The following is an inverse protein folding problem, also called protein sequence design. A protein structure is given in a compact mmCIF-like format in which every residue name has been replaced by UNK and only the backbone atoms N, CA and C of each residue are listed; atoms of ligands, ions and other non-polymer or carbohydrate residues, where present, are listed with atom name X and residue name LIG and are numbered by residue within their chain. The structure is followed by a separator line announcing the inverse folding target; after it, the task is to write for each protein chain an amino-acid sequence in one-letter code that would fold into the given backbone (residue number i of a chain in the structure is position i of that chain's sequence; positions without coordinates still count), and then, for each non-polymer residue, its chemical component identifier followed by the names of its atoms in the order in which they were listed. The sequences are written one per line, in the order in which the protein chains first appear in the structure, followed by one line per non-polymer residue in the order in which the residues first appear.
data_IF_514159662814
#
_entry.id   IF_514159662814
#
_cell.length_a   1.000
_cell.length_b   1.000
_cell.length_c   1.000
_cell.angle_alpha   90.00
_cell.angle_beta   90.00
_cell.angle_gamma   90.00
#
_symmetry.space_group_name_H-M   'P 1'
#
loop_
_entity.id
_entity.type
_entity.pdbx_description
1 polymer ?
#
# COMPACT_ATOMS: atom_id res chain seq x y z
N UNK A 1 29.68 90.66 -2.58
CA UNK A 1 28.49 89.97 -2.51
C UNK A 1 27.43 89.77 -3.58
N UNK A 2 26.66 90.70 -4.23
CA UNK A 2 25.87 90.74 -5.55
C UNK A 2 26.43 90.99 -6.66
N UNK A 3 28.04 90.98 -7.00
CA UNK A 3 28.28 90.57 -7.94
C UNK A 3 28.57 89.03 -8.23
N UNK A 4 28.54 88.21 -7.09
CA UNK A 4 28.77 86.58 -7.11
C UNK A 4 27.60 86.56 -7.13
N UNK A 5 26.57 86.99 -6.60
CA UNK A 5 25.55 86.35 -7.08
C UNK A 5 24.82 86.73 -7.98
N UNK A 6 25.01 87.66 -9.39
CA UNK A 6 24.95 87.99 -10.20
C UNK A 6 25.38 87.03 -11.52
N UNK A 7 26.98 86.79 -11.01
CA UNK A 7 27.77 85.58 -11.47
C UNK A 7 26.91 84.10 -11.37
N UNK A 8 26.44 84.02 -10.37
CA UNK A 8 25.95 82.27 -10.06
C UNK A 8 24.62 82.30 -11.07
N UNK A 9 24.07 83.35 -11.07
CA UNK A 9 22.30 82.99 -11.65
C UNK A 9 22.66 83.30 -13.48
N UNK A 10 23.87 83.93 -13.90
CA UNK A 10 23.85 84.28 -15.51
C UNK A 10 24.39 82.20 -15.39
N UNK A 11 25.87 81.91 -14.29
CA UNK A 11 26.13 80.74 -14.73
C UNK A 11 24.80 79.58 -15.16
N UNK A 12 23.82 79.95 -13.90
CA UNK A 12 22.68 79.18 -13.92
C UNK A 12 21.54 79.11 -15.02
N UNK A 13 21.69 80.27 -16.05
CA UNK A 13 20.87 80.53 -17.29
C UNK A 13 21.49 79.90 -18.34
N UNK A 14 22.73 79.60 -18.17
CA UNK A 14 23.72 79.29 -19.34
C UNK A 14 23.86 77.84 -19.42
N UNK A 15 23.48 76.93 -17.88
CA UNK A 15 23.76 75.87 -17.92
C UNK A 15 22.29 74.98 -17.82
N UNK A 16 21.63 75.77 -17.62
CA UNK A 16 19.76 75.48 -17.71
C UNK A 16 19.70 74.66 -19.16
N UNK A 17 19.43 74.91 -20.18
CA UNK A 17 19.48 73.83 -21.53
C UNK A 17 20.08 73.06 -21.15
N UNK A 18 21.05 72.67 -20.93
CA UNK A 18 22.21 71.10 -20.87
C UNK A 18 21.32 70.38 -19.73
N UNK A 19 20.83 71.15 -18.78
CA UNK A 19 20.08 70.46 -17.54
C UNK A 19 18.76 69.90 -17.90
N UNK A 20 18.06 70.79 -18.97
CA UNK A 20 16.80 70.22 -19.72
C UNK A 20 17.01 69.02 -20.70
N UNK A 21 18.12 69.41 -21.44
CA UNK A 21 18.06 68.28 -22.53
C UNK A 21 18.38 66.95 -21.62
N UNK A 22 19.34 66.93 -20.83
CA UNK A 22 20.04 65.89 -20.05
C UNK A 22 18.36 65.17 -19.35
N UNK A 23 17.71 66.09 -18.93
CA UNK A 23 16.54 65.36 -18.59
C UNK A 23 15.10 64.92 -19.13
N UNK A 24 15.44 65.36 -20.23
CA UNK A 24 14.77 64.66 -21.50
C UNK A 24 14.91 63.10 -21.62
N UNK A 25 16.66 63.10 -22.18
CA UNK A 25 17.11 61.84 -22.39
C UNK A 25 16.57 60.97 -20.99
N UNK A 26 17.00 61.54 -19.73
CA UNK A 26 16.59 60.31 -18.92
C UNK A 26 15.33 59.87 -18.79
N UNK A 27 14.34 60.93 -19.24
CA UNK A 27 12.95 60.18 -19.17
C UNK A 27 12.79 59.32 -20.31
N UNK A 28 13.29 59.64 -21.48
CA UNK A 28 13.38 58.52 -22.89
C UNK A 28 13.75 57.51 -22.04
N UNK A 29 14.98 57.33 -22.02
CA UNK A 29 15.86 55.90 -20.98
C UNK A 29 14.92 55.69 -19.73
N UNK A 30 14.43 55.81 -19.09
CA UNK A 30 13.24 55.37 -18.12
C UNK A 30 11.92 54.83 -18.60
N UNK A 31 11.34 55.57 -19.73
CA UNK A 31 10.67 54.52 -20.72
C UNK A 31 10.51 53.52 -21.35
N UNK A 32 11.77 53.56 -21.98
CA UNK A 32 12.28 52.42 -22.35
C UNK A 32 12.68 50.84 -21.19
N UNK A 33 13.17 51.87 -20.34
CA UNK A 33 13.57 50.62 -19.06
C UNK A 33 12.31 50.06 -18.69
N UNK A 34 11.80 50.45 -18.10
CA UNK A 34 9.93 50.40 -17.62
C UNK A 34 9.32 49.43 -18.90
N UNK A 35 9.52 49.19 -20.12
CA UNK A 35 8.83 48.63 -21.43
C UNK A 35 9.86 47.44 -21.04
N UNK A 36 11.29 47.62 -21.04
CA UNK A 36 11.82 46.33 -20.35
C UNK A 36 12.37 46.01 -19.07
N UNK A 37 11.89 46.12 -18.43
CA UNK A 37 11.26 45.44 -17.31
C UNK A 37 9.96 44.68 -16.83
N UNK A 38 9.00 45.54 -18.15
CA UNK A 38 7.68 44.69 -18.05
C UNK A 38 7.67 43.33 -19.06
N UNK A 39 8.50 43.54 -20.12
CA UNK A 39 9.06 42.69 -20.85
C UNK A 39 9.45 41.05 -20.37
N UNK A 40 10.62 41.61 -19.64
CA UNK A 40 11.41 41.05 -18.62
C UNK A 40 10.31 40.18 -17.34
N UNK A 41 8.99 40.29 -17.12
CA UNK A 41 8.20 40.28 -16.37
C UNK A 41 6.99 39.43 -16.93
N UNK A 42 6.80 39.84 -18.14
CA UNK A 42 6.15 38.79 -19.30
C UNK A 42 7.10 37.74 -20.15
N UNK A 43 8.28 37.51 -19.76
CA UNK A 43 9.35 36.18 -20.52
C UNK A 43 9.53 35.33 -19.49
N UNK A 44 9.69 36.00 -18.22
CA UNK A 44 9.38 34.98 -16.61
C UNK A 44 8.28 34.17 -16.32
N UNK A 45 7.03 35.00 -16.75
CA UNK A 45 6.03 34.24 -16.46
C UNK A 45 5.85 33.12 -17.42
N UNK A 46 6.44 33.43 -18.87
CA UNK A 46 6.13 32.63 -19.93
C UNK A 46 6.84 31.22 -19.59
N UNK A 47 8.13 31.32 -19.00
CA UNK A 47 9.44 30.50 -19.90
C UNK A 47 9.78 29.67 -18.45
N UNK A 48 9.68 30.77 -17.41
CA UNK A 48 10.20 30.27 -16.24
C UNK A 48 9.46 28.62 -15.86
N UNK A 49 9.90 27.57 -15.09
CA UNK A 49 9.38 25.97 -14.60
C UNK A 49 8.18 25.87 -13.32
N UNK A 50 6.93 26.69 -13.64
CA UNK A 50 5.92 26.60 -12.96
C UNK A 50 5.07 25.40 -13.90
N UNK A 51 5.23 25.31 -14.82
CA UNK A 51 4.28 23.97 -15.59
C UNK A 51 5.18 22.88 -15.75
N UNK A 52 6.73 22.97 -16.16
CA UNK A 52 7.37 21.87 -15.99
C UNK A 52 7.91 21.33 -15.11
N UNK A 53 7.75 20.05 -16.20
CA UNK A 53 7.26 18.49 -14.54
C UNK A 53 8.49 17.55 -14.40
N UNK A 54 10.09 18.14 -15.19
CA UNK A 54 11.15 17.33 -15.73
C UNK A 54 12.09 17.06 -14.37
N UNK A 55 13.00 17.07 -14.92
CA UNK A 55 14.52 16.84 -13.67
C UNK A 55 14.65 18.54 -12.79
N UNK A 56 15.05 18.43 -11.59
CA UNK A 56 14.98 19.74 -11.11
C UNK A 56 16.56 20.40 -11.22
N UNK A 57 17.30 19.83 -12.03
CA UNK A 57 18.45 20.15 -12.54
C UNK A 57 18.41 21.40 -13.40
N UNK A 58 17.26 20.83 -15.01
CA UNK A 58 17.13 21.46 -15.70
C UNK A 58 16.22 22.96 -15.11
N UNK A 59 15.24 22.82 -14.25
CA UNK A 59 14.77 23.93 -13.47
C UNK A 59 15.51 24.88 -12.86
N UNK A 60 16.49 24.40 -12.14
CA UNK A 60 17.64 25.51 -11.41
C UNK A 60 18.32 26.46 -12.56
N UNK A 61 18.85 25.49 -13.40
CA UNK A 61 19.44 26.38 -15.06
C UNK A 61 18.54 26.97 -15.34
N UNK A 62 17.50 27.16 -15.23
CA UNK A 62 15.90 28.26 -15.79
C UNK A 62 16.10 29.29 -14.74
N UNK A 63 15.71 28.38 -13.59
CA UNK A 63 15.35 29.30 -12.40
C UNK A 63 16.91 30.81 -11.96
N UNK A 64 18.04 30.21 -12.53
CA UNK A 64 19.45 30.99 -12.27
C UNK A 64 19.63 32.06 -13.52
N UNK A 65 18.65 31.42 -14.37
CA UNK A 65 18.75 32.34 -16.09
C UNK A 65 17.95 33.63 -15.71
N UNK A 66 17.01 33.45 -15.09
CA UNK A 66 15.88 34.73 -14.96
C UNK A 66 16.18 35.43 -13.68
N UNK A 67 17.15 34.60 -12.78
CA UNK A 67 17.77 35.44 -11.43
C UNK A 67 18.83 36.15 -11.78
N UNK A 68 19.86 36.11 -12.62
CA UNK A 68 20.78 36.99 -12.88
C UNK A 68 20.57 38.17 -13.97
N UNK A 69 19.21 37.68 -14.96
CA UNK A 69 18.52 38.88 -15.85
C UNK A 69 17.95 39.74 -14.31
N UNK A 70 17.25 39.17 -13.74
CA UNK A 70 16.54 40.23 -12.30
C UNK A 70 18.01 40.99 -11.63
N UNK A 71 18.63 40.34 -11.39
CA UNK A 71 19.97 41.09 -10.28
C UNK A 71 20.73 42.24 -11.87
N UNK A 72 20.34 41.71 -12.78
CA UNK A 72 20.94 43.02 -13.54
C UNK A 72 20.06 44.26 -13.32
N UNK A 73 18.73 43.34 -13.90
CA UNK A 73 17.83 44.87 -13.68
C UNK A 73 17.18 45.48 -12.39
N UNK A 74 17.82 44.89 -11.65
CA UNK A 74 17.55 45.65 -9.81
C UNK A 74 18.25 46.67 -10.40
N UNK A 75 19.94 45.80 -10.37
CA UNK A 75 21.39 47.52 -10.84
C UNK A 75 20.76 48.24 -11.40
N UNK A 76 20.19 48.20 -12.80
CA UNK A 76 19.98 48.98 -13.86
C UNK A 76 18.73 50.25 -12.76
N UNK A 77 17.93 49.87 -12.24
CA UNK A 77 16.92 50.34 -11.65
C UNK A 77 17.53 51.10 -10.20
N UNK A 78 18.31 50.69 -9.84
CA UNK A 78 19.17 51.73 -8.59
C UNK A 78 19.46 53.21 -9.45
N UNK A 79 20.15 52.28 -10.55
CA UNK A 79 21.34 53.65 -10.92
C UNK A 79 20.11 54.64 -11.56
N UNK A 80 19.07 54.53 -11.93
CA UNK A 80 17.86 55.10 -12.92
C UNK A 80 17.76 55.78 -11.36
N UNK A 81 17.27 55.10 -10.66
CA UNK A 81 16.88 55.71 -9.37
C UNK A 81 17.69 57.11 -8.95
N UNK A 82 18.75 56.34 -8.49
CA UNK A 82 19.99 57.66 -8.55
C UNK A 82 20.09 58.77 -9.19
N UNK A 83 19.70 58.67 -10.72
CA UNK A 83 19.76 59.87 -11.63
C UNK A 83 18.29 60.54 -11.54
N UNK A 84 17.62 59.80 -11.23
CA UNK A 84 16.22 60.43 -10.99
C UNK A 84 16.90 61.44 -9.48
N UNK A 85 16.76 61.00 -8.36
CA UNK A 85 17.44 61.71 -7.22
C UNK A 85 18.53 63.20 -7.54
N UNK A 86 19.59 62.91 -8.77
CA UNK A 86 20.59 63.96 -8.83
C UNK A 86 19.49 65.13 -9.68
N UNK A 87 18.66 64.43 -10.59
CA UNK A 87 18.15 65.60 -11.44
C UNK A 87 16.73 66.14 -10.98
N UNK A 88 16.58 65.98 -9.43
CA UNK A 88 15.79 66.38 -8.68
C UNK A 88 13.96 65.81 -9.30
N UNK A 89 13.65 64.88 -10.34
CA UNK A 89 12.99 63.63 -10.41
C UNK A 89 12.41 63.61 -9.93
N UNK A 90 11.16 62.93 -9.71
CA UNK A 90 10.05 61.89 -9.02
C UNK A 90 10.59 60.77 -9.36
N UNK A 91 11.42 60.00 -8.09
CA UNK A 91 11.84 58.16 -8.14
C UNK A 91 10.53 57.49 -8.73
N UNK A 92 11.14 56.60 -9.86
CA UNK A 92 10.17 55.59 -9.81
C UNK A 92 10.28 54.09 -9.04
N UNK A 93 9.13 53.54 -8.88
CA UNK A 93 8.81 52.35 -8.48
C UNK A 93 8.76 50.97 -9.24
N UNK A 94 9.16 50.11 -9.10
CA UNK A 94 9.23 49.00 -10.10
C UNK A 94 8.62 47.93 -9.49
N UNK A 95 7.49 47.87 -8.74
CA UNK A 95 6.77 46.42 -8.55
C UNK A 95 7.21 44.73 -8.74
N UNK A 96 6.91 45.04 -10.38
CA UNK A 96 7.34 43.85 -11.28
C UNK A 96 8.42 42.96 -10.82
N UNK A 97 9.82 43.59 -10.46
CA UNK A 97 10.78 43.31 -9.80
C UNK A 97 10.68 42.45 -8.51
N UNK A 98 10.04 43.07 -7.60
CA UNK A 98 9.85 42.58 -6.18
C UNK A 98 8.53 41.33 -6.37
N UNK A 99 7.85 41.74 -7.28
CA UNK A 99 6.85 40.36 -7.49
C UNK A 99 7.58 39.46 -8.40
N UNK A 100 8.58 39.35 -8.82
CA UNK A 100 9.39 38.29 -9.78
C UNK A 100 10.31 37.77 -8.85
N UNK A 101 11.26 38.42 -8.15
CA UNK A 101 11.55 38.21 -6.91
C UNK A 101 11.54 37.19 -5.61
N UNK A 102 9.78 37.25 -5.68
CA UNK A 102 9.36 36.78 -4.61
C UNK A 102 9.05 34.91 -4.99
N UNK A 103 7.82 35.80 -6.39
CA UNK A 103 7.63 34.01 -7.44
C UNK A 103 9.29 33.41 -7.40
N UNK A 104 10.37 34.09 -7.80
CA UNK A 104 11.51 32.89 -8.06
C UNK A 104 12.16 32.36 -6.70
N UNK A 105 11.91 33.34 -6.10
CA UNK A 105 11.86 32.42 -4.29
C UNK A 105 10.81 30.89 -3.82
N UNK A 106 9.73 31.24 -4.32
CA UNK A 106 8.83 30.41 -4.07
C UNK A 106 8.85 29.87 -5.13
N UNK A 107 9.39 29.70 -6.27
CA UNK A 107 9.44 28.51 -7.07
C UNK A 107 10.49 27.99 -6.94
N UNK A 108 11.81 28.20 -6.31
CA UNK A 108 13.12 27.65 -5.96
C UNK A 108 12.68 26.78 -4.90
N UNK A 109 11.71 27.18 -3.78
CA UNK A 109 11.04 26.29 -2.59
C UNK A 109 10.24 25.00 -3.16
N UNK A 110 9.91 24.94 -4.06
CA UNK A 110 8.69 24.01 -4.94
C UNK A 110 10.08 23.18 -5.66
N UNK A 111 11.07 23.53 -6.18
CA UNK A 111 11.83 22.59 -6.91
C UNK A 111 12.73 22.08 -5.60
N UNK A 112 13.44 22.65 -5.20
CA UNK A 112 14.21 22.10 -3.47
C UNK A 112 13.36 21.25 -2.78
N UNK A 113 11.79 21.28 -2.90
CA UNK A 113 10.94 20.19 -2.29
C UNK A 113 10.99 18.89 -2.97
N UNK A 114 11.19 18.94 -4.45
CA UNK A 114 11.00 18.21 -5.70
C UNK A 114 12.41 17.47 -5.82
N UNK A 115 13.57 18.30 -5.55
CA UNK A 115 15.02 17.75 -5.66
C UNK A 115 14.92 16.65 -3.72
N UNK A 116 14.19 17.12 -2.91
CA UNK A 116 14.53 16.49 -1.88
C UNK A 116 13.57 14.89 -2.25
N UNK A 117 12.72 15.67 -2.62
CA UNK A 117 11.80 13.45 -2.48
C UNK A 117 12.33 12.59 -3.83
N UNK A 118 12.59 13.32 -4.66
CA UNK A 118 14.01 12.26 -5.73
C UNK A 118 14.68 11.94 -5.15
N UNK A 119 15.64 12.53 -4.01
CA UNK A 119 16.89 12.45 -3.31
C UNK A 119 16.51 11.35 -2.40
N UNK A 120 14.80 11.53 -1.59
CA UNK A 120 14.64 10.42 -0.97
C UNK A 120 14.13 9.14 -1.10
N UNK A 121 13.22 9.20 -2.36
CA UNK A 121 12.76 8.12 -3.33
C UNK A 121 13.92 7.69 -3.55
N UNK A 122 14.94 7.65 -4.84
CA UNK A 122 16.31 7.12 -4.85
C UNK A 122 16.86 6.59 -4.04
N UNK A 123 17.10 7.04 -3.08
CA UNK A 123 17.52 6.25 -1.68
C UNK A 123 16.96 4.87 -1.42
N UNK A 124 15.73 4.77 -1.64
CA UNK A 124 15.03 3.43 -1.38
C UNK A 124 15.31 2.58 -2.19
N UNK A 125 15.38 3.03 -3.55
CA UNK A 125 15.92 2.12 -4.66
C UNK A 125 16.64 0.93 -4.49
N UNK A 126 17.70 1.25 -3.87
CA UNK A 126 18.39 -0.10 -4.11
C UNK A 126 18.05 -0.77 -2.33
N UNK A 127 17.07 -0.90 -1.54
CA UNK A 127 16.79 -1.58 -1.00
C UNK A 127 16.40 -3.06 -0.70
N UNK A 128 16.64 -4.05 -0.92
CA UNK A 128 16.51 -5.22 -1.06
C UNK A 128 14.66 -5.59 -0.43
N UNK A 129 14.10 -6.35 -1.47
CA UNK A 129 12.83 -7.21 -0.75
C UNK A 129 12.75 -7.19 0.40
N UNK A 130 13.84 -8.22 1.08
CA UNK A 130 13.21 -8.64 2.53
C UNK A 130 13.95 -7.60 3.53
N UNK A 131 14.49 -6.39 3.17
CA UNK A 131 15.27 -5.52 4.25
C UNK A 131 14.41 -3.72 4.08
N UNK A 132 13.17 -4.16 3.01
CA UNK A 132 12.10 -3.21 3.01
C UNK A 132 10.86 -2.84 4.55
N UNK A 133 11.79 -1.96 4.73
CA UNK A 133 10.78 -1.41 6.39
C UNK A 133 9.72 -0.22 5.95
N UNK A 134 8.33 -0.91 5.11
CA UNK A 134 7.40 -0.17 4.61
C UNK A 134 6.97 0.85 5.72
N UNK A 135 6.89 0.62 6.88
CA UNK A 135 6.31 1.01 7.93
C UNK A 135 6.98 2.37 8.34
N UNK A 136 8.74 2.29 8.16
CA UNK A 136 9.59 3.71 8.31
C UNK A 136 9.61 4.24 7.00
N UNK A 137 9.25 3.86 5.58
CA UNK A 137 8.95 4.80 4.40
C UNK A 137 7.84 5.25 4.55
N UNK A 138 6.64 4.85 5.20
CA UNK A 138 5.46 5.25 5.20
C UNK A 138 5.64 6.66 6.06
N UNK A 139 6.02 7.08 7.21
CA UNK A 139 6.23 7.68 7.85
C UNK A 139 7.25 9.29 7.56
N UNK A 140 8.26 8.87 6.48
CA UNK A 140 8.91 9.97 6.05
C UNK A 140 7.97 10.21 4.81
N UNK A 141 7.10 9.11 4.17
CA UNK A 141 6.46 9.63 2.89
C UNK A 141 4.94 10.91 4.09
N UNK A 142 4.83 10.69 4.64
CA UNK A 142 3.55 11.44 5.37
C UNK A 142 4.15 12.65 6.05
N UNK A 143 5.44 12.84 6.27
CA UNK A 143 6.20 13.89 6.86
C UNK A 143 6.46 14.56 5.54
N UNK A 144 6.99 14.14 4.19
CA UNK A 144 7.43 14.76 2.79
C UNK A 144 5.97 15.59 3.05
N UNK A 145 4.33 14.57 2.56
CA UNK A 145 2.89 15.22 2.18
C UNK A 145 2.63 16.77 3.08
N UNK A 146 3.30 16.42 4.63
CA UNK A 146 2.98 17.36 5.45
C UNK A 146 3.66 18.70 5.22
N UNK A 147 4.86 18.39 4.66
CA UNK A 147 5.91 19.86 4.30
C UNK A 147 5.65 20.25 3.44
N UNK A 148 5.11 19.33 2.29
CA UNK A 148 4.32 19.96 1.04
C UNK A 148 3.25 20.90 0.91
N UNK A 149 2.11 20.48 1.91
CA UNK A 149 0.91 21.27 2.34
C UNK A 149 1.46 21.91 3.20
N UNK A 150 1.95 22.37 4.31
CA UNK A 150 2.59 23.46 4.72
C UNK A 150 2.53 24.19 4.16
N UNK A 151 3.87 23.96 3.18
CA UNK A 151 4.77 24.96 1.84
C UNK A 151 3.63 26.03 1.23
N UNK A 152 2.37 24.38 0.67
CA UNK A 152 1.37 25.07 0.07
C UNK A 152 0.36 26.27 0.42
N UNK A 153 0.03 26.02 1.79
CA UNK A 153 -0.73 26.78 2.66
C UNK A 153 -0.43 28.55 3.59
N UNK A 154 0.78 28.00 3.73
CA UNK A 154 2.17 29.36 3.82
C UNK A 154 2.18 30.32 2.51
N UNK A 155 2.58 29.51 1.11
CA UNK A 155 2.48 30.17 0.47
C UNK A 155 1.22 29.94 -1.14
N UNK A 156 -0.04 30.17 -1.12
CA UNK A 156 -1.32 29.46 -1.40
C UNK A 156 -1.11 29.59 -3.31
N UNK A 157 -0.43 30.36 -4.00
CA UNK A 157 -0.04 30.60 -5.15
C UNK A 157 0.50 29.89 -5.93
N UNK A 158 1.41 28.45 -5.01
CA UNK A 158 2.49 28.05 -5.45
C UNK A 158 1.36 26.39 -5.95
N UNK A 159 0.27 26.10 -5.41
CA UNK A 159 -1.01 25.37 -5.12
C UNK A 159 -1.54 25.10 -6.69
N UNK A 160 -1.26 26.68 -7.40
CA UNK A 160 -1.95 26.87 -8.78
C UNK A 160 -0.94 26.08 -9.77
N UNK A 161 0.60 26.06 -9.83
CA UNK A 161 1.36 25.32 -10.52
C UNK A 161 1.21 24.02 -10.49
N UNK A 162 1.61 23.81 -12.13
CA UNK A 162 1.93 22.32 -11.97
C UNK A 162 2.98 21.45 -11.87
N UNK A 163 3.85 22.36 -11.36
CA UNK A 163 5.22 22.04 -10.62
C UNK A 163 4.81 21.52 -9.13
N UNK A 164 4.44 21.92 -8.53
CA UNK A 164 3.58 21.87 -7.21
C UNK A 164 2.90 20.36 -7.24
N UNK A 165 2.11 20.80 -8.10
CA UNK A 165 1.10 19.25 -8.26
C UNK A 165 1.49 18.04 -8.86
N UNK A 166 2.46 18.06 -9.63
CA UNK A 166 2.83 16.95 -9.91
C UNK A 166 3.96 16.33 -8.83
N UNK A 167 4.90 17.14 -7.87
CA UNK A 167 5.22 17.05 -6.99
C UNK A 167 3.95 15.88 -5.66
N UNK A 168 3.17 16.80 -5.93
CA UNK A 168 1.75 16.52 -4.96
C UNK A 168 1.12 14.66 -5.18
N UNK A 169 1.32 14.44 -6.70
CA UNK A 169 0.61 13.16 -7.44
C UNK A 169 2.06 12.23 -7.20
N UNK A 170 2.85 12.76 -7.19
CA UNK A 170 4.15 11.70 -6.52
C UNK A 170 4.73 11.53 -5.37
N UNK A 171 3.86 11.88 -4.00
CA UNK A 171 4.07 11.79 -3.05
C UNK A 171 2.29 10.85 -2.83
N UNK A 172 1.65 11.52 -2.98
CA UNK A 172 0.29 10.31 -2.82
C UNK A 172 0.43 9.33 -3.64
N UNK A 173 0.66 9.15 -4.93
CA UNK A 173 1.44 7.59 -5.69
C UNK A 173 2.11 6.48 -4.65
N UNK A 174 2.95 7.17 -4.19
CA UNK A 174 3.47 6.34 -3.48
C UNK A 174 2.80 6.22 -1.68
N UNK A 175 2.44 7.15 -1.30
CA UNK A 175 1.13 6.71 -0.27
C UNK A 175 0.44 5.29 -0.39
N UNK A 176 0.07 5.18 -1.18
CA UNK A 176 -0.55 3.84 -1.99
C UNK A 176 0.10 2.93 -2.22
N UNK A 177 1.35 3.08 -3.04
CA UNK A 177 2.20 1.76 -3.26
C UNK A 177 3.04 0.99 -2.03
N UNK A 178 2.96 2.15 -0.76
CA UNK A 178 4.24 1.75 0.53
C UNK A 178 3.32 0.76 1.16
N UNK A 179 1.31 1.17 1.56
CA UNK A 179 0.77 0.10 2.04
C UNK A 179 0.74 -1.83 0.76
N UNK A 180 0.50 -1.27 -0.57
CA UNK A 180 0.69 -2.26 -1.01
C UNK A 180 1.91 -3.16 -1.30
N UNK A 181 2.96 -2.73 -0.84
CA UNK A 181 4.18 -3.53 -0.97
C UNK A 181 4.23 -3.99 0.12
N UNK A 182 3.69 -3.93 1.35
CA UNK A 182 3.71 -4.01 3.15
C UNK A 182 3.03 -5.61 2.86
N UNK A 183 1.47 -5.15 1.81
CA UNK A 183 0.56 -6.22 1.67
C UNK A 183 1.27 -7.59 1.71
N UNK A 184 2.28 -7.47 -0.04
CA UNK A 184 2.73 -8.37 -0.59
C UNK A 184 3.56 -8.88 -0.16
N UNK A 185 4.36 -8.15 1.26
CA UNK A 185 5.42 -9.49 2.33
C UNK A 185 4.07 -9.79 3.05
N UNK A 186 3.03 -10.10 2.73
CA UNK A 186 2.54 -11.22 3.51
C UNK A 186 3.51 -12.59 3.31
N UNK A 187 3.39 -13.44 4.75
CA UNK A 187 4.05 -14.70 4.57
C UNK A 187 2.99 -15.95 4.14
N UNK A 188 1.72 -15.56 3.81
CA UNK A 188 0.88 -15.94 2.99
C UNK A 188 0.55 -16.18 1.56
N UNK A 189 2.10 -15.15 0.82
CA UNK A 189 2.14 -15.31 0.14
C UNK A 189 3.12 -16.64 -1.05
N UNK A 190 2.38 -17.03 -2.23
CA UNK A 190 3.39 -18.14 -2.37
C UNK A 190 3.54 -18.24 -4.00
N UNK A 191 4.10 -19.03 -4.77
CA UNK A 191 4.79 -18.61 -6.40
C UNK A 191 3.47 -18.17 -7.00
N UNK A 192 2.21 -19.67 -6.75
CA UNK A 192 0.71 -19.01 -7.36
C UNK A 192 0.62 -17.46 -7.43
N UNK A 193 0.43 -17.16 -6.15
CA UNK A 193 0.10 -15.38 -5.89
C UNK A 193 0.86 -14.44 -6.82
N UNK A 194 1.86 -15.06 -6.87
CA UNK A 194 2.83 -14.33 -7.23
C UNK A 194 2.96 -14.33 -8.93
N UNK A 195 2.91 -15.48 -9.60
CA UNK A 195 2.37 -15.44 -11.10
C UNK A 195 1.17 -14.92 -11.31
N UNK A 196 -0.10 -14.60 -10.75
CA UNK A 196 -1.15 -13.88 -10.73
C UNK A 196 -0.76 -12.68 -10.92
N UNK A 197 -0.06 -11.82 -9.61
CA UNK A 197 0.34 -10.37 -9.54
C UNK A 197 0.98 -10.27 -11.03
N UNK A 198 1.91 -11.36 -11.54
CA UNK A 198 2.67 -10.88 -12.53
C UNK A 198 1.62 -10.75 -13.91
N UNK A 199 0.65 -11.45 -13.82
CA UNK A 199 0.14 -11.21 -14.92
C UNK A 199 -0.91 -9.71 -14.80
N UNK A 200 -1.37 -9.50 -13.88
CA UNK A 200 -2.21 -8.15 -13.44
C UNK A 200 -1.09 -7.05 -13.93
N UNK A 201 0.32 -6.79 -13.49
CA UNK A 201 1.17 -6.03 -13.74
C UNK A 201 1.95 -6.19 -15.21
N UNK A 202 1.49 -7.24 -16.13
CA UNK A 202 1.84 -7.34 -17.36
C UNK A 202 3.09 -7.55 -17.50
N UNK A 203 4.17 -8.45 -16.39
CA UNK A 203 5.38 -8.92 -16.52
C UNK A 203 5.38 -10.13 -16.68
N UNK A 204 6.45 -10.97 -17.21
CA UNK A 204 6.54 -12.15 -17.66
C UNK A 204 6.76 -13.21 -16.23
N UNK A 205 7.64 -12.64 -15.27
CA UNK A 205 7.52 -13.11 -13.46
C UNK A 205 8.23 -12.46 -12.57
N UNK A 206 7.45 -12.54 -11.30
CA UNK A 206 8.16 -11.99 -10.65
C UNK A 206 8.60 -12.85 -9.38
N UNK A 207 10.26 -12.74 -8.95
CA UNK A 207 10.88 -14.21 -8.37
C UNK A 207 11.04 -12.52 -7.20
N UNK A 208 10.32 -13.18 -5.80
CA UNK A 208 10.21 -12.72 -4.47
C UNK A 208 11.74 -12.92 -3.61
N UNK A 209 12.16 -14.35 -4.17
CA UNK A 209 13.30 -15.10 -4.07
C UNK A 209 14.44 -13.91 -4.37
N UNK A 210 14.80 -13.74 -5.29
CA UNK A 210 15.93 -13.38 -6.26
C UNK A 210 16.39 -12.32 -5.64
N UNK A 211 18.13 -12.92 -5.05
CA UNK A 211 18.64 -11.85 -4.12
C UNK A 211 18.66 -10.49 -4.54
N UNK A 212 18.36 -10.35 -6.14
CA UNK A 212 18.80 -8.42 -6.51
C UNK A 212 17.27 -8.15 -6.76
N UNK A 213 16.06 -8.74 -5.80
CA UNK A 213 15.43 -7.96 -6.01
C UNK A 213 14.89 -6.87 -5.47
N UNK A 214 15.07 -5.60 -5.40
CA UNK A 214 14.62 -5.06 -4.53
C UNK A 214 13.33 -3.45 -4.90
N UNK A 215 13.41 -2.64 -3.97
CA UNK A 215 12.42 -1.98 -3.54
C UNK A 215 12.09 -1.04 -5.48
N UNK A 216 13.42 -0.65 -5.92
CA UNK A 216 12.91 -0.20 -7.49
C UNK A 216 12.11 -0.99 -8.26
N UNK A 217 12.25 -2.31 -8.34
CA UNK A 217 12.23 -3.33 -9.10
C UNK A 217 10.22 -3.57 -8.81
N UNK A 218 10.31 -3.02 -7.32
CA UNK A 218 8.61 -3.03 -7.07
C UNK A 218 8.00 -2.06 -7.65
N UNK A 219 8.86 -0.91 -7.49
CA UNK A 219 7.19 0.52 -7.80
C UNK A 219 7.37 0.32 -9.41
N UNK A 220 8.51 -0.55 -10.44
CA UNK A 220 8.41 -0.82 -11.58
C UNK A 220 7.18 -1.52 -12.05
N UNK A 221 6.84 -1.96 -11.31
CA UNK A 221 5.51 -3.13 -11.32
C UNK A 221 4.24 -2.35 -11.60
N UNK A 222 4.50 -1.10 -11.17
CA UNK A 222 3.48 0.03 -11.34
C UNK A 222 1.92 -0.39 -10.10
N UNK A 223 1.90 -1.26 -9.15
CA UNK A 223 0.89 -1.82 -8.69
C UNK A 223 -0.12 -0.90 -8.30
N UNK A 224 0.04 0.20 -8.03
CA UNK A 224 -0.68 1.29 -7.69
C UNK A 224 -1.73 1.46 -8.95
N UNK A 225 -1.74 1.09 -10.45
CA UNK A 225 -2.53 1.43 -11.29
C UNK A 225 -3.26 0.24 -11.25
N UNK A 226 -2.45 -1.13 -10.21
CA UNK A 226 -3.80 -2.03 -10.15
C UNK A 226 -4.08 -2.44 -8.51
N UNK A 227 -5.15 -1.65 -8.34
CA UNK A 227 -4.95 -1.64 -6.23
C UNK A 227 -5.67 -2.69 -6.24
N UNK A 228 -6.94 -2.86 -6.36
CA UNK A 228 -8.08 -4.08 -6.57
C UNK A 228 -7.54 -5.05 -6.70
N UNK A 229 -7.43 -5.23 -7.69
CA UNK A 229 -6.33 -6.87 -7.84
C UNK A 229 -5.16 -7.54 -7.15
N UNK A 230 -4.65 -6.38 -6.65
CA UNK A 230 -3.68 -6.36 -5.86
C UNK A 230 -3.93 -6.72 -4.57
N UNK A 231 -4.96 -6.37 -3.96
CA UNK A 231 -5.63 -6.51 -2.63
C UNK A 231 -6.36 -7.90 -2.69
N UNK A 232 -6.56 -8.11 -3.89
CA UNK A 232 -7.43 -9.19 -4.29
C UNK A 232 -6.84 -10.14 -4.13
N UNK A 233 -5.48 -10.51 -4.62
CA UNK A 233 -4.37 -11.68 -4.19
C UNK A 233 -3.80 -11.86 -3.13
N UNK A 234 -3.77 -10.71 -2.46
CA UNK A 234 -3.34 -10.94 -1.65
C UNK A 234 -4.68 -11.57 -0.17
N UNK A 235 -5.49 -11.02 -0.36
CA UNK A 235 -6.35 -11.72 0.31
C UNK A 235 -6.78 -13.13 -0.25
N UNK A 236 -7.04 -13.44 -1.55
CA UNK A 236 -7.05 -14.78 -1.58
C UNK A 236 -5.71 -15.65 -0.67
N UNK A 237 -4.10 -14.69 -0.69
CA UNK A 237 -3.21 -15.97 -0.33
C UNK A 237 -3.61 -16.09 1.25
N UNK A 238 -3.86 -14.78 2.17
CA UNK A 238 -4.42 -14.67 3.49
C UNK A 238 -5.35 -15.89 3.84
N UNK A 239 -6.80 -16.04 3.34
CA UNK A 239 -7.58 -16.77 3.37
C UNK A 239 -7.11 -18.19 3.27
N UNK A 240 -6.37 -18.53 1.93
CA UNK A 240 -5.54 -19.23 1.74
C UNK A 240 -4.44 -20.17 2.71
N UNK A 241 -4.18 -19.51 3.13
CA UNK A 241 -2.93 -19.80 4.69
C UNK A 241 -3.87 -20.01 5.68
N UNK A 242 -4.91 -19.63 5.41
CA UNK A 242 -5.85 -20.02 7.09
C UNK A 242 -6.65 -21.64 7.37
N UNK A 243 -6.85 -21.54 5.68
CA UNK A 243 -7.27 -23.17 5.11
C UNK A 243 -6.57 -23.89 5.46
N UNK A 244 -5.17 -23.89 4.36
CA UNK A 244 -3.55 -24.64 4.78
C UNK A 244 -3.89 -24.90 6.45
N UNK A 245 -3.46 -24.07 7.19
CA UNK A 245 -3.32 -24.08 8.75
C UNK A 245 -4.59 -25.13 9.48
N UNK A 246 -5.94 -24.78 9.37
CA UNK A 246 -6.83 -25.50 9.66
C UNK A 246 -7.11 -27.22 8.96
N UNK A 247 -6.42 -27.46 7.59
CA UNK A 247 -6.67 -28.59 7.21
C UNK A 247 -5.22 -29.10 7.95
N UNK A 248 -4.09 -28.56 8.01
CA UNK A 248 -3.18 -29.62 8.90
C UNK A 248 -3.24 -29.76 10.11
N UNK A 249 -4.13 -28.73 10.97
CA UNK A 249 -4.74 -29.57 12.25
C UNK A 249 -5.66 -30.83 12.15
N UNK A 250 -6.88 -30.48 11.21
CA UNK A 250 -7.29 -31.61 11.56
C UNK A 250 -6.61 -32.75 10.88
N UNK A 251 -6.08 -32.69 10.01
CA UNK A 251 -4.86 -34.19 9.80
C UNK A 251 -4.09 -34.21 10.87
N UNK A 252 -3.21 -33.87 11.70
CA UNK A 252 -2.65 -34.09 12.74
C UNK A 252 -3.04 -34.76 13.92
N UNK A 253 -4.70 -33.92 14.26
CA UNK A 253 -5.67 -34.22 15.42
C UNK A 253 -6.11 -35.75 15.14
N UNK A 254 -6.38 -36.28 13.74
CA UNK A 254 -7.30 -37.45 13.95
C UNK A 254 -5.62 -38.33 12.97
N UNK A 255 -4.92 -38.46 12.90
CA UNK A 255 -3.46 -39.06 12.79
C UNK A 255 -3.37 -39.67 14.33
N UNK A 256 -2.89 -39.23 15.44
CA UNK A 256 -3.22 -39.58 16.83
C UNK A 256 -4.45 -39.75 17.23
N UNK A 257 -5.61 -39.36 16.95
CA UNK A 257 -6.90 -39.58 17.60
C UNK A 257 -7.22 -41.51 17.66
N UNK A 258 -7.38 -42.39 18.57
CA UNK A 258 -7.53 -43.29 19.24
C UNK A 258 -9.40 -43.63 20.07
N UNK A 259 -9.43 -44.09 19.00
CA UNK A 259 -10.98 -45.35 20.02
C UNK A 259 -10.82 -45.90 21.23
N UNK A 260 -11.68 -45.53 22.09
CA UNK A 260 -10.91 -46.15 23.49
C UNK A 260 -12.06 -48.23 23.08
N UNK A 261 -12.03 -48.74 24.09
CA UNK A 261 -12.80 -50.15 24.06
C UNK A 261 -12.99 -50.72 25.40
N UNK A 262 -13.94 -50.73 25.94
CA UNK A 262 -14.00 -50.95 27.45
C UNK A 262 -14.50 -52.90 27.21
N UNK A 263 -14.29 -53.49 28.65
CA UNK A 263 -14.44 -54.59 28.98
C UNK A 263 -15.68 -54.79 28.77
N UNK A 264 -16.60 -56.14 28.28
CA UNK A 264 -18.09 -55.94 28.26
C UNK A 264 -18.34 -57.49 29.45
N UNK A 265 -18.73 -56.57 30.35
CA UNK A 265 -18.99 -58.24 31.87
C UNK A 265 -17.98 -58.81 31.89
N UNK A 266 -17.84 -59.97 32.41
CA UNK A 266 -16.92 -60.60 32.77
C UNK A 266 -17.02 -61.79 31.24
N UNK A 267 -17.12 -60.93 29.73
CA UNK A 267 -16.36 -61.81 29.05
C UNK A 267 -15.44 -61.19 28.07
N UNK A 268 -14.53 -62.49 27.10
CA UNK A 268 -13.44 -61.79 26.89
C UNK A 268 -13.37 -60.67 25.48
N UNK A 269 -14.65 -60.09 25.51
CA UNK A 269 -15.23 -59.44 24.46
C UNK A 269 -14.79 -57.61 25.03
N UNK A 270 -14.78 -56.90 24.11
CA UNK A 270 -14.19 -55.06 24.14
C UNK A 270 -15.37 -54.90 23.44
N UNK A 271 -16.24 -53.39 23.89
CA UNK A 271 -17.22 -52.84 22.70
C UNK A 271 -16.56 -51.25 23.10
N UNK A 272 -16.76 -50.92 21.76
CA UNK A 272 -16.19 -49.49 21.15
C UNK A 272 -17.32 -48.47 22.13
N UNK A 273 -16.03 -47.27 22.94
CA UNK A 273 -16.44 -46.52 23.80
C UNK A 273 -15.91 -45.17 22.80
N UNK A 274 -17.23 -44.25 22.13
CA UNK A 274 -17.03 -42.98 21.87
C UNK A 274 -16.44 -42.11 23.12
N UNK A 275 -15.26 -41.79 23.39
CA UNK A 275 -14.83 -40.61 24.24
C UNK A 275 -15.67 -39.23 23.30
N UNK A 276 -16.11 -38.48 24.48
CA UNK A 276 -16.63 -37.17 24.31
C UNK A 276 -15.42 -36.21 23.02
N UNK A 277 -14.30 -36.37 23.45
CA UNK A 277 -13.70 -35.46 22.62
C UNK A 277 -13.25 -36.44 20.96
N UNK A 278 -13.70 -37.47 21.02
CA UNK A 278 -13.95 -37.60 19.35
C UNK A 278 -15.35 -37.14 18.55
N UNK A 279 -16.09 -37.04 19.64
CA UNK A 279 -18.12 -36.60 19.08
C UNK A 279 -17.63 -35.40 18.86
N UNK A 280 -16.67 -34.57 19.48
CA UNK A 280 -16.42 -33.02 19.69
C UNK A 280 -15.69 -32.74 18.80
N UNK A 281 -14.34 -33.50 18.42
CA UNK A 281 -13.70 -33.16 17.37
C UNK A 281 -14.50 -33.23 15.95
N UNK A 282 -15.37 -34.40 16.00
CA UNK A 282 -15.64 -34.82 14.54
C UNK A 282 -16.83 -33.76 13.87
N UNK A 283 -17.58 -33.47 14.89
CA UNK A 283 -18.72 -32.47 15.02
C UNK A 283 -17.99 -31.00 14.35
N UNK A 284 -17.18 -30.63 15.05
CA UNK A 284 -16.37 -29.24 15.04
C UNK A 284 -15.63 -29.07 13.69
N UNK A 285 -14.89 -30.52 12.90
CA UNK A 285 -14.29 -30.48 12.01
C UNK A 285 -15.37 -30.75 11.14
N UNK A 286 -16.43 -31.31 10.81
CA UNK A 286 -17.40 -30.85 9.95
C UNK A 286 -17.86 -30.02 9.49
N UNK A 287 -18.06 -29.05 10.12
CA UNK A 287 -18.76 -27.57 10.37
C UNK A 287 -17.47 -26.63 9.77
N UNK A 288 -16.10 -26.87 9.95
CA UNK A 288 -15.24 -26.20 9.77
C UNK A 288 -14.87 -26.78 8.16
N UNK A 289 -14.88 -27.70 7.89
CA UNK A 289 -14.71 -28.19 6.78
C UNK A 289 -15.84 -27.93 5.19
N UNK A 290 -17.06 -27.73 6.23
CA UNK A 290 -18.20 -27.55 5.31
C UNK A 290 -18.02 -25.77 5.48
N UNK A 291 -17.73 -25.00 6.16
CA UNK A 291 -17.50 -23.68 6.33
C UNK A 291 -16.14 -23.41 5.08
N UNK A 292 -15.11 -23.71 5.07
CA UNK A 292 -14.19 -24.21 3.80
C UNK A 292 -14.65 -23.99 2.60
N UNK A 293 -15.60 -25.27 2.27
CA UNK A 293 -16.43 -25.21 0.84
C UNK A 293 -17.30 -24.29 0.65
N UNK A 294 -18.03 -23.61 1.76
CA UNK A 294 -18.53 -21.99 1.34
C UNK A 294 -17.75 -21.12 1.58
N UNK A 295 -16.75 -20.46 1.36
CA UNK A 295 -15.62 -19.66 1.00
C UNK A 295 -15.43 -19.70 -0.74
N UNK A 296 -16.29 -20.55 -1.48
CA UNK A 296 -16.03 -19.79 -2.84
C UNK A 296 -14.77 -20.18 -3.71
N UNK A 297 -14.30 -19.06 -4.08
CA UNK A 297 -13.05 -18.88 -4.59
C UNK A 297 -11.29 -19.39 -4.27
N UNK A 298 -11.84 -18.76 -2.46
CA UNK A 298 -10.63 -18.49 -1.54
C UNK A 298 -10.18 -20.49 -1.50
N UNK A 299 -11.19 -21.51 -1.54
CA UNK A 299 -11.28 -22.87 -1.31
C UNK A 299 -10.18 -23.42 -2.08
N UNK A 300 -10.75 -23.10 -3.39
CA UNK A 300 -10.24 -23.42 -5.18
C UNK A 300 -8.81 -24.25 -5.03
N UNK A 301 -7.72 -24.15 -4.63
CA UNK A 301 -6.56 -24.41 -4.51
C UNK A 301 -6.94 -25.82 -3.20
N UNK A 302 -7.23 -25.88 -2.97
CA UNK A 302 -7.26 -26.83 -1.56
C UNK A 302 -8.75 -27.71 -1.87
N UNK A 303 -9.86 -27.68 -2.67
CA UNK A 303 -11.03 -27.92 -2.85
C UNK A 303 -10.89 -29.80 -3.04
N UNK A 304 -10.26 -30.17 -3.26
CA UNK A 304 -10.14 -31.75 -3.15
C UNK A 304 -9.33 -32.25 -2.08
N UNK A 305 -8.79 -31.70 -1.17
CA UNK A 305 -8.29 -31.73 0.42
C UNK A 305 -9.20 -31.47 1.46
N UNK A 306 -9.88 -30.44 1.22
CA UNK A 306 -11.18 -30.72 1.54
C UNK A 306 -12.35 -31.78 1.85
N UNK A 307 -12.85 -31.43 0.75
CA UNK A 307 -13.64 -32.59 0.23
C UNK A 307 -13.19 -33.80 0.53
N UNK A 308 -12.00 -34.29 0.44
CA UNK A 308 -11.60 -35.88 0.29
C UNK A 308 -11.62 -36.09 2.27
N UNK A 309 -11.15 -34.39 2.93
CA UNK A 309 -11.38 -34.87 4.83
C UNK A 309 -13.04 -34.94 4.92
N UNK A 310 -14.17 -34.14 4.33
CA UNK A 310 -15.50 -33.84 4.72
C UNK A 310 -16.00 -35.32 4.60
N UNK A 311 -15.55 -35.84 3.73
CA UNK A 311 -16.19 -37.51 2.62
C UNK A 311 -15.70 -38.25 4.01
N UNK A 312 -14.08 -38.49 4.22
CA UNK A 312 -13.93 -39.29 5.03
C UNK A 312 -14.27 -39.11 6.68
N UNK A 313 -14.15 -37.86 7.17
CA UNK A 313 -15.14 -37.93 8.34
C UNK A 313 -16.25 -37.72 8.71
N UNK A 314 -17.55 -37.56 7.39
CA UNK A 314 -18.53 -38.17 7.28
C UNK A 314 -18.99 -39.13 7.40
N UNK A 315 -18.33 -40.01 6.74
CA UNK A 315 -18.08 -41.83 6.17
C UNK A 315 -17.83 -42.12 7.77
N UNK A 316 -17.13 -41.54 8.39
CA UNK A 316 -16.77 -42.38 9.43
C UNK A 316 -17.45 -42.09 10.91
N UNK A 317 -18.56 -40.87 10.78
CA UNK A 317 -19.24 -39.98 11.58
C UNK A 317 -20.71 -41.08 11.32
N UNK A 318 -20.86 -41.78 10.02
CA UNK A 318 -22.02 -42.63 9.98
C UNK A 318 -21.56 -43.66 10.30
N UNK A 319 -20.68 -44.13 9.87
CA UNK A 319 -20.10 -45.76 10.55
C UNK A 319 -20.07 -45.62 12.29
N UNK A 320 -19.65 -44.75 12.91
CA UNK A 320 -19.49 -44.99 14.24
C UNK A 320 -21.07 -45.00 15.18
N UNK A 321 -22.03 -43.78 14.30
CA UNK A 321 -23.02 -43.58 14.89
C UNK A 321 -24.36 -45.29 14.99
N UNK A 322 -24.08 -45.61 13.83
CA UNK A 322 -24.57 -47.19 13.51
C UNK A 322 -23.66 -48.39 13.97
N UNK A 323 -22.63 -48.39 14.66
CA UNK A 323 -21.43 -49.19 15.53
C UNK A 323 -22.46 -48.50 16.70
N UNK A 324 -22.39 -47.92 17.01
CA UNK A 324 -23.00 -47.40 18.85
C UNK A 324 -23.95 -48.36 18.97
N UNK A 325 -24.88 -47.43 17.88
CA UNK A 325 -26.38 -48.06 18.39
C UNK A 325 -26.42 -49.72 17.80
N UNK A 326 -25.66 -49.87 17.11
CA UNK A 326 -25.72 -51.76 17.30
C UNK A 326 -25.57 -52.40 18.46
N UNK A 327 -23.99 -51.55 18.65
CA UNK A 327 -23.37 -52.07 20.24
C UNK A 327 -24.42 -52.22 21.41
N UNK A 328 -25.48 -51.25 21.44
CA UNK A 328 -26.54 -51.18 22.41
C UNK A 328 -27.42 -51.94 22.33
N UNK A 329 -27.88 -51.64 21.00
CA UNK A 329 -29.07 -52.92 20.62
C UNK A 329 -28.78 -54.54 20.93
N UNK A 330 -27.49 -55.07 20.54
CA UNK A 330 -26.80 -55.91 20.63
C UNK A 330 -26.92 -56.38 22.39
N UNK A 331 -26.06 -55.62 22.95
CA UNK A 331 -26.37 -55.67 24.45
C UNK A 331 -27.20 -55.58 25.42
N UNK A 332 -28.20 -54.80 24.86
CA UNK A 332 -29.17 -55.08 25.25
C UNK A 332 -30.42 -56.62 24.91
N UNK A 333 -29.98 -57.42 24.13
CA UNK A 333 -30.37 -58.42 23.44
C UNK A 333 -29.98 -59.76 23.85
N UNK A 334 -28.72 -59.52 24.16
CA UNK A 334 -27.47 -60.19 25.44
C UNK A 334 -28.32 -60.12 26.37
N UNK A 335 -28.42 -59.34 27.11
CA UNK A 335 -28.99 -59.85 28.93
C UNK A 335 -30.31 -60.55 28.68
N UNK A 336 -31.23 -59.93 27.33
CA UNK A 336 -32.57 -60.90 27.24
C UNK A 336 -32.50 -61.93 26.94
N UNK A 337 -31.78 -62.26 26.17
CA UNK A 337 -31.99 -63.90 25.08
C UNK A 337 -31.11 -64.67 25.57
N UNK A 338 -29.66 -64.57 26.19
CA UNK A 338 -29.14 -65.08 26.37
C UNK A 338 -28.51 -65.46 27.70
N UNK A 339 -28.76 -64.42 28.79
CA UNK A 339 -28.90 -64.49 29.89
C UNK A 339 -30.12 -65.33 30.78
N UNK A 340 -31.15 -65.00 29.95
CA UNK A 340 -32.63 -65.19 30.44
C UNK A 340 -32.82 -66.55 30.44
N UNK A 341 -32.49 -68.06 30.99
CA UNK A 341 -33.13 -69.37 30.73
C UNK A 341 -34.42 -69.35 29.94
N UNK A 342 -35.19 -69.07 30.55
CA UNK A 342 -37.04 -69.20 30.72
C UNK A 342 -37.24 -68.11 29.63
N UNK A 343 -36.75 -67.07 28.96
CA UNK A 343 -37.17 -66.73 27.50
C UNK A 343 -36.44 -67.42 26.35
N UNK A 344 -35.19 -67.82 26.52
CA UNK A 344 -35.07 -69.40 25.74
C UNK A 344 -35.65 -69.79 25.43
N UNK A 345 -36.19 -70.18 26.63
CA UNK A 345 -37.30 -71.61 26.28
C UNK A 345 -39.25 -71.66 26.03
N UNK A 346 -39.09 -70.11 25.98
CA UNK A 346 -40.53 -69.40 25.68
C UNK A 346 -40.41 -69.06 24.45
N UNK A 347 -39.07 -68.30 23.26
CA UNK A 347 -39.25 -68.11 21.99
C UNK A 347 -38.05 -68.68 21.41
N UNK A 348 -37.90 -70.25 21.28
CA UNK A 348 -36.65 -70.70 20.52
C UNK A 348 -36.06 -70.18 19.08
N UNK A 349 -36.88 -69.66 18.39
CA UNK A 349 -37.03 -69.33 16.99
C UNK A 349 -36.19 -68.04 16.94
N UNK A 350 -36.60 -67.17 17.91
CA UNK A 350 -35.64 -65.79 18.03
C UNK A 350 -34.59 -65.90 18.71
N UNK A 351 -34.31 -66.77 19.75
CA UNK A 351 -33.44 -67.07 20.17
C UNK A 351 -32.02 -67.85 19.76
N UNK A 352 -32.31 -68.72 18.30
CA UNK A 352 -31.38 -69.14 17.31
C UNK A 352 -31.15 -67.95 16.68
N UNK A 353 -31.84 -66.88 16.17
CA UNK A 353 -31.45 -66.01 15.34
C UNK A 353 -30.66 -65.16 16.10
N UNK A 354 -31.10 -64.83 17.40
CA UNK A 354 -29.99 -64.14 18.11
C UNK A 354 -28.60 -64.59 18.40
N UNK A 355 -28.67 -66.06 18.78
CA UNK A 355 -26.94 -66.42 18.23
C UNK A 355 -26.06 -66.30 17.39
N UNK A 356 -27.02 -66.50 15.99
CA UNK A 356 -26.01 -66.38 14.74
C UNK A 356 -25.50 -64.99 14.74
N UNK A 357 -26.73 -63.71 15.16
CA UNK A 357 -26.27 -62.22 15.07
C UNK A 357 -24.84 -61.92 15.61
N UNK A 358 -25.51 -63.09 17.32
CA UNK A 358 -24.66 -62.51 18.11
C UNK A 358 -23.13 -63.12 17.76
N UNK A 359 -22.55 -64.19 17.08
CA UNK A 359 -21.35 -64.60 16.19
C UNK A 359 -20.86 -64.13 15.53
N UNK A 360 -21.79 -63.50 14.92
CA UNK A 360 -21.48 -62.16 13.76
C UNK A 360 -20.92 -60.55 14.00
N UNK A 361 -21.58 -60.87 15.01
CA UNK A 361 -21.12 -59.36 15.81
C UNK A 361 -19.51 -59.70 16.58
N UNK A 362 -19.69 -60.57 17.49
CA UNK A 362 -18.55 -60.88 18.02
C UNK A 362 -17.29 -61.44 17.06
N UNK A 363 -17.40 -61.74 15.85
CA UNK A 363 -15.90 -61.81 14.78
C UNK A 363 -15.79 -60.31 14.65
N UNK A 364 -17.00 -59.32 14.35
CA UNK A 364 -16.55 -57.87 13.52
C UNK A 364 -15.99 -57.18 14.76
N UNK A 365 -15.92 -57.27 16.04
CA UNK A 365 -15.37 -56.88 17.31
C UNK A 365 -14.03 -57.35 17.51
N UNK A 366 -14.05 -58.22 16.78
CA UNK A 366 -12.27 -58.99 17.11
C UNK A 366 -11.58 -58.39 16.14
N UNK A 367 -12.00 -58.09 14.96
CA UNK A 367 -11.27 -57.40 14.05
C UNK A 367 -10.90 -55.56 14.15
N UNK A 368 -12.02 -55.65 14.65
CA UNK A 368 -11.76 -53.95 14.69
C UNK A 368 -11.20 -53.30 16.22
#
# INVERSE_FOLDING_TARGET
WDSVVKKTFRKKEEILPMQLLENDKIKEELEAFFLSVRDFRGKFRAEAPFTFTGDPKIAYQELDRHARELDVKEKEAKRFNELEELFELQVSKYAEMGDTRTELRSLKQVWDMKAQIQFTYSSWNGQLWNDIKTDDLEDVNKILLKNLRKMGTDTPVMKGWTAYRSIEDTIKNMSVVLPLINELHSPAMRDRHWKSLAKVCGVKAIDPNDPKFTFEDTVALKVHEHVEDVEEIVETANKELKIERKLRDIENIWRSMTLEYVPHNDTEMFLVKLSEEVIENLESHQLELQTMIGMGKFVDFFRDRVLHWQGTLGSMEDVLKVWVNVTRSWTALESIFLASADIRSQLPDDTKRFEGIDSEFKELMKDA
#
